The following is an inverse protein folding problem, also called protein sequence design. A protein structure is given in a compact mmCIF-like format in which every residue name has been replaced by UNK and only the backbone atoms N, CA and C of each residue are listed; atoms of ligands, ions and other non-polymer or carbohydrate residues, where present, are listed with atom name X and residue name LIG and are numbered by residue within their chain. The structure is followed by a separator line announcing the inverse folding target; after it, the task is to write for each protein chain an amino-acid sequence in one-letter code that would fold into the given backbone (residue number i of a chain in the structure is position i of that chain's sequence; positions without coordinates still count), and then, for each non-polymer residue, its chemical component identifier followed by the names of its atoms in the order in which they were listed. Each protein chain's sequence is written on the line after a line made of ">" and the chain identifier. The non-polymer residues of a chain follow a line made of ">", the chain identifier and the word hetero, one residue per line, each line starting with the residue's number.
data_IF_488113443278
#
_entry.id   IF_488113443278
#
_cell.length_a   1.000
_cell.length_b   1.000
_cell.length_c   1.000
_cell.angle_alpha   90.00
_cell.angle_beta   90.00
_cell.angle_gamma   90.00
#
_symmetry.space_group_name_H-M   'P 1'
#
loop_
_entity.id
_entity.type
_entity.pdbx_description
1 polymer ?
#
# COMPACT_ATOMS: atom_id res chain seq x y z
N UNK A 1 46.21 -15.25 22.75
CA UNK A 1 46.66 -14.75 24.45
C UNK A 1 46.14 -13.24 24.50
N UNK A 2 44.95 -12.89 24.34
CA UNK A 2 44.87 -11.60 25.45
C UNK A 2 43.32 -11.78 25.31
N UNK A 3 42.85 -11.82 26.84
CA UNK A 3 41.41 -12.01 27.67
C UNK A 3 41.42 -10.65 28.04
N UNK A 4 40.25 -9.65 27.59
CA UNK A 4 39.75 -9.02 28.59
C UNK A 4 38.03 -8.44 27.94
N UNK A 5 37.16 -9.51 28.62
CA UNK A 5 36.12 -8.65 29.78
C UNK A 5 34.89 -7.81 29.28
N UNK A 6 33.71 -8.59 29.27
CA UNK A 6 32.61 -7.64 29.48
C UNK A 6 32.22 -7.01 30.65
N UNK A 7 32.24 -5.38 30.15
CA UNK A 7 30.94 -4.27 31.06
C UNK A 7 29.90 -4.64 30.55
N UNK A 8 28.96 -4.84 31.39
CA UNK A 8 27.41 -4.60 31.45
C UNK A 8 27.43 -3.12 32.39
N UNK A 9 26.39 -2.09 31.15
CA UNK A 9 25.88 -0.92 32.52
C UNK A 9 24.10 -0.67 31.66
N UNK A 10 23.99 -0.73 32.93
CA UNK A 10 22.17 -0.81 32.94
C UNK A 10 22.06 0.96 33.25
N UNK A 11 21.23 1.15 33.06
CA UNK A 11 20.06 2.23 33.36
C UNK A 11 20.42 4.04 32.85
N UNK A 12 19.27 4.41 32.60
CA UNK A 12 18.64 5.93 32.19
C UNK A 12 18.10 6.18 31.79
N UNK A 13 16.67 5.96 32.50
CA UNK A 13 15.28 6.88 31.77
C UNK A 13 15.45 8.18 31.91
N UNK A 14 15.22 8.78 30.64
CA UNK A 14 15.45 10.52 30.46
C UNK A 14 14.59 10.28 29.75
N UNK A 15 13.38 11.37 30.32
CA UNK A 15 12.33 11.92 29.74
C UNK A 15 13.07 13.51 29.17
N UNK A 16 12.57 13.46 27.51
CA UNK A 16 12.21 14.58 26.98
C UNK A 16 11.53 15.58 26.73
N UNK A 17 11.11 16.39 27.37
CA UNK A 17 10.12 16.98 26.57
C UNK A 17 10.70 18.02 25.55
N UNK A 18 10.82 17.91 24.76
CA UNK A 18 11.57 19.20 23.64
C UNK A 18 10.16 20.33 23.32
N UNK A 19 10.37 21.44 23.67
CA UNK A 19 9.99 22.63 23.62
C UNK A 19 10.61 22.90 22.08
N UNK A 20 9.37 23.42 20.88
CA UNK A 20 9.92 23.69 19.83
C UNK A 20 10.11 24.91 19.75
N UNK A 21 11.13 25.47 19.31
CA UNK A 21 11.34 27.02 19.49
C UNK A 21 11.39 27.26 17.58
N UNK A 22 9.87 27.73 17.28
CA UNK A 22 9.96 28.76 15.73
C UNK A 22 11.11 29.55 15.51
N UNK A 23 12.00 29.56 14.50
CA UNK A 23 12.33 30.38 14.08
C UNK A 23 12.15 30.75 12.16
N UNK A 24 11.37 31.82 11.92
CA UNK A 24 11.12 32.11 10.66
C UNK A 24 12.23 32.34 10.06
N UNK A 25 12.21 31.98 8.95
CA UNK A 25 13.05 32.17 7.99
C UNK A 25 12.11 32.66 6.46
N UNK A 26 11.75 33.31 6.11
CA UNK A 26 11.10 33.69 4.53
C UNK A 26 11.97 33.98 3.49
N UNK A 27 11.65 32.66 2.91
CA UNK A 27 12.23 32.14 1.57
C UNK A 27 11.72 31.70 0.78
N UNK A 28 10.60 32.52 -0.46
CA UNK A 28 9.90 32.57 -1.49
C UNK A 28 9.42 30.79 -2.05
N UNK A 29 8.39 30.81 -1.83
CA UNK A 29 6.97 30.38 -2.70
C UNK A 29 7.05 28.97 -3.00
N UNK A 30 7.10 27.87 -2.18
CA UNK A 30 6.58 26.54 -2.63
C UNK A 30 5.73 26.95 -1.17
N UNK A 31 4.29 26.82 -1.42
CA UNK A 31 2.87 26.40 -0.27
C UNK A 31 3.36 24.96 0.21
N UNK A 32 4.19 24.89 0.99
CA UNK A 32 4.06 23.74 1.51
C UNK A 32 2.75 23.63 2.69
N UNK A 33 1.47 22.98 2.10
CA UNK A 33 0.42 22.78 3.16
C UNK A 33 1.18 22.11 4.63
N UNK A 34 0.39 22.67 5.57
CA UNK A 34 1.31 21.80 6.93
C UNK A 34 0.08 20.61 6.71
N UNK A 35 0.61 19.82 6.90
CA UNK A 35 -0.32 18.29 7.23
C UNK A 35 -0.88 18.80 8.96
N UNK A 36 -1.83 19.73 8.74
CA UNK A 36 -2.79 19.26 9.87
C UNK A 36 -3.20 18.16 10.19
N UNK A 37 -2.85 17.45 10.85
CA UNK A 37 -3.14 16.00 11.14
C UNK A 37 -4.17 16.29 12.37
N UNK A 38 -5.36 16.68 12.33
CA UNK A 38 -6.36 16.35 13.16
C UNK A 38 -6.48 15.39 13.79
N UNK A 39 -6.07 15.15 15.43
CA UNK A 39 -6.38 13.52 15.96
C UNK A 39 -7.43 12.62 15.41
N UNK A 40 -7.41 11.27 14.49
CA UNK A 40 -8.40 10.76 14.28
C UNK A 40 -8.91 9.92 16.20
N UNK A 41 -10.38 10.35 16.16
CA UNK A 41 -11.38 9.80 17.18
C UNK A 41 -11.12 8.19 17.00
N UNK A 42 -10.49 7.73 18.58
CA UNK A 42 -10.86 6.09 18.33
C UNK A 42 -10.98 5.61 19.71
N UNK A 43 -11.98 4.73 19.01
CA UNK A 43 -13.07 4.00 19.96
C UNK A 43 -12.29 2.84 20.61
N UNK A 44 -12.04 2.94 21.48
CA UNK A 44 -11.63 1.68 22.08
C UNK A 44 -12.36 0.68 22.85
N UNK A 45 -12.65 -0.67 21.99
CA UNK A 45 -13.37 -2.17 22.30
C UNK A 45 -12.49 -2.84 23.68
N UNK A 46 -13.42 -3.63 24.31
CA UNK A 46 -12.31 -4.40 25.35
C UNK A 46 -12.34 -5.79 23.77
N UNK A 47 -10.89 -5.89 24.12
CA UNK A 47 -9.99 -6.86 23.21
C UNK A 47 -8.92 -6.63 21.76
N UNK A 48 -9.48 -5.22 21.26
CA UNK A 48 -8.96 -4.80 20.63
C UNK A 48 -8.62 -3.04 20.67
N UNK A 49 -7.11 -2.62 20.05
CA UNK A 49 -7.00 -1.55 20.47
C UNK A 49 -6.43 -0.68 19.17
N UNK A 50 -6.73 0.26 18.67
CA UNK A 50 -6.66 0.81 17.39
C UNK A 50 -4.37 1.87 17.84
N UNK A 51 -4.11 1.30 17.14
CA UNK A 51 -2.48 1.74 17.66
C UNK A 51 -1.55 3.09 17.01
N UNK A 52 -2.50 3.07 15.40
CA UNK A 52 -2.34 3.81 14.42
C UNK A 52 -3.24 4.02 13.53
N UNK A 53 -3.82 5.08 12.53
CA UNK A 53 -4.97 5.52 11.74
C UNK A 53 -4.54 6.66 10.98
N UNK A 54 -4.49 6.70 9.67
CA UNK A 54 -3.85 7.48 8.72
C UNK A 54 -4.27 7.68 7.64
N UNK A 55 -4.72 9.13 7.24
CA UNK A 55 -4.94 8.91 5.46
C UNK A 55 -3.58 9.26 4.73
N UNK A 56 -3.65 8.09 3.18
CA UNK A 56 -1.97 8.73 3.11
C UNK A 56 -2.54 9.01 1.29
N UNK A 57 -1.49 8.55 0.66
CA UNK A 57 -2.31 8.96 -1.32
C UNK A 57 -3.16 7.95 -1.85
N UNK A 58 -4.31 7.86 -2.44
CA UNK A 58 -5.05 7.58 -3.19
C UNK A 58 -5.45 6.09 -1.66
N UNK A 59 -5.29 6.31 -0.60
CA UNK A 59 -5.30 4.85 0.79
C UNK A 59 -5.97 5.97 1.95
N UNK A 60 -6.35 5.12 3.15
CA UNK A 60 -5.87 5.24 3.93
C UNK A 60 -5.99 3.36 5.19
N UNK A 61 -5.63 3.88 6.01
CA UNK A 61 -5.22 2.57 6.81
C UNK A 61 -5.52 2.74 8.21
N UNK A 62 -6.06 1.57 8.65
CA UNK A 62 -5.74 1.72 10.73
C UNK A 62 -5.42 0.25 10.75
N UNK A 63 -4.45 0.56 11.75
CA UNK A 63 -3.25 -0.75 12.50
C UNK A 63 -4.05 -0.78 14.33
N UNK A 64 -4.45 -2.22 14.56
CA UNK A 64 -4.46 -2.69 15.63
C UNK A 64 -3.69 -3.67 16.65
N UNK A 65 -3.48 -3.51 17.56
CA UNK A 65 -2.98 -4.58 19.13
C UNK A 65 -4.62 -4.92 19.02
N UNK A 66 -3.88 -6.55 19.60
CA UNK A 66 -5.17 -7.18 20.31
C UNK A 66 -4.55 -7.60 21.66
N UNK A 67 -5.32 -7.90 22.53
CA UNK A 67 -5.40 -8.63 23.96
C UNK A 67 -6.56 -9.82 24.15
N UNK A 68 -7.84 -9.43 23.35
CA UNK A 68 -8.59 -11.21 23.62
C UNK A 68 -7.98 -12.17 22.47
N UNK A 69 -7.07 -13.37 22.94
CA UNK A 69 -6.69 -14.61 21.77
C UNK A 69 -7.54 -15.25 21.32
N UNK A 70 -8.81 -15.11 21.90
CA UNK A 70 -10.62 -15.81 21.21
C UNK A 70 -10.67 -15.42 20.25
N UNK A 71 -10.59 -14.15 19.30
CA UNK A 71 -10.84 -13.65 18.11
C UNK A 71 -9.96 -14.80 16.99
N UNK A 72 -10.37 -15.18 16.15
CA UNK A 72 -10.43 -15.78 14.89
C UNK A 72 -10.11 -14.92 13.49
N UNK A 73 -10.51 -14.34 13.40
CA UNK A 73 -9.71 -13.26 12.60
C UNK A 73 -10.32 -11.89 12.30
N UNK A 74 -10.44 -10.70 11.37
CA UNK A 74 -10.78 -9.55 11.49
C UNK A 74 -11.38 -9.03 10.17
N UNK A 75 -12.94 -8.36 10.05
CA UNK A 75 -13.34 -7.65 9.05
C UNK A 75 -12.94 -7.02 8.98
N UNK A 76 -12.34 -5.87 8.08
CA UNK A 76 -12.20 -4.29 7.67
C UNK A 76 -13.23 -3.28 7.08
N UNK A 77 -13.91 -2.29 7.15
CA UNK A 77 -14.22 -1.51 6.53
C UNK A 77 -13.72 -0.21 6.12
N UNK A 78 -14.55 0.31 5.22
CA UNK A 78 -14.24 1.77 4.51
C UNK A 78 -15.44 2.42 4.14
N UNK A 79 -15.79 3.59 4.40
CA UNK A 79 -16.51 4.66 3.81
C UNK A 79 -16.41 5.98 3.88
N UNK A 80 -17.18 6.90 2.72
CA UNK A 80 -16.49 8.78 3.04
C UNK A 80 -17.06 8.99 4.31
N UNK A 81 -16.56 9.55 5.16
CA UNK A 81 -17.52 9.90 6.65
C UNK A 81 -18.55 10.56 6.22
N UNK A 82 -18.85 11.09 5.15
CA UNK A 82 -20.07 11.96 4.66
C UNK A 82 -21.33 10.68 4.90
N UNK A 83 -20.88 9.41 4.04
CA UNK A 83 -21.62 8.01 3.95
C UNK A 83 -22.07 7.42 5.02
N UNK A 84 -23.34 6.54 4.80
CA UNK A 84 -23.68 5.68 6.00
C UNK A 84 -23.43 4.41 5.54
N UNK A 85 -23.16 4.19 4.97
CA UNK A 85 -22.93 2.93 4.50
C UNK A 85 -21.31 2.74 4.40
N UNK A 86 -21.14 0.96 5.08
CA UNK A 86 -19.75 0.53 5.16
C UNK A 86 -19.35 -0.16 4.16
N UNK A 87 -18.11 -0.41 3.03
CA UNK A 87 -17.46 -1.22 2.25
C UNK A 87 -16.77 -2.58 2.89
N UNK A 88 -16.81 -3.57 2.90
CA UNK A 88 -15.94 -4.31 3.32
C UNK A 88 -14.73 -4.13 2.36
N UNK A 89 -13.45 -4.38 3.09
CA UNK A 89 -12.30 -4.61 2.41
C UNK A 89 -11.91 -5.90 2.16
N UNK A 90 -11.38 -6.20 1.00
CA UNK A 90 -11.04 -8.28 1.02
C UNK A 90 -9.95 -8.26 1.69
N UNK A 91 -10.35 -9.95 2.22
CA UNK A 91 -9.13 -9.91 3.10
C UNK A 91 -8.13 -9.77 2.76
N UNK A 92 -7.29 -10.22 1.95
CA UNK A 92 -5.74 -10.19 1.19
C UNK A 92 -5.32 -8.51 2.27
N UNK A 93 -6.14 -7.22 2.10
CA UNK A 93 -5.62 -6.27 2.49
C UNK A 93 -5.91 -6.04 3.85
N UNK A 94 -6.12 -7.25 4.83
CA UNK A 94 -5.72 -7.37 6.21
C UNK A 94 -4.61 -8.07 6.44
N UNK A 95 -3.72 -7.71 7.12
CA UNK A 95 -2.36 -8.22 7.08
C UNK A 95 -1.77 -8.20 8.62
N UNK A 96 -1.35 -9.60 8.83
CA UNK A 96 -0.14 -9.54 10.12
C UNK A 96 0.95 -9.36 9.81
N UNK A 97 1.12 -8.05 10.87
CA UNK A 97 2.97 -7.89 11.21
C UNK A 97 3.33 -8.49 12.72
N UNK A 98 4.56 -8.56 12.81
CA UNK A 98 5.08 -8.91 14.28
C UNK A 98 4.52 -8.41 15.28
N UNK A 99 4.01 -7.17 15.53
CA UNK A 99 3.57 -6.07 16.35
C UNK A 99 2.32 -5.62 16.21
N UNK A 100 1.45 -5.75 15.37
CA UNK A 100 -0.37 -5.19 14.89
C UNK A 100 -0.49 -5.84 14.20
N UNK A 101 -1.84 -5.82 13.48
CA UNK A 101 -2.54 -6.01 12.37
C UNK A 101 -2.73 -4.72 12.10
N UNK A 102 -2.79 -4.86 10.67
CA UNK A 102 -3.07 -3.46 9.38
C UNK A 102 -4.17 -4.22 8.46
N UNK A 103 -4.98 -3.45 8.40
CA UNK A 103 -5.63 -2.73 7.22
C UNK A 103 -6.17 -1.18 6.06
N UNK A 104 -5.45 -1.91 4.89
CA UNK A 104 -5.58 -0.97 3.88
C UNK A 104 -6.90 -0.70 3.28
N UNK A 105 -7.22 0.53 3.07
CA UNK A 105 -7.99 0.80 1.97
C UNK A 105 -7.55 1.41 1.05
N UNK A 106 -7.76 0.70 -0.27
CA UNK A 106 -7.09 1.51 -1.57
C UNK A 106 -7.98 1.64 -2.86
N UNK A 107 -7.18 2.70 -3.47
CA UNK A 107 -7.75 3.15 -4.90
C UNK A 107 -9.22 3.95 -4.25
N UNK A 108 -8.83 5.06 -3.32
CA UNK A 108 -9.65 5.83 -2.45
C UNK A 108 -9.23 7.41 -3.16
N UNK A 109 -10.61 7.90 -3.53
CA UNK A 109 -10.37 9.52 -4.17
C UNK A 109 -10.09 10.54 -3.08
N UNK A 110 -9.22 11.46 -3.65
CA UNK A 110 -8.90 12.22 -2.34
C UNK A 110 -10.18 12.85 -1.70
N UNK A 111 -10.18 13.05 -0.48
CA UNK A 111 -11.33 13.17 0.70
C UNK A 111 -11.32 12.66 2.16
N UNK A 112 -12.29 12.85 2.72
CA UNK A 112 -12.39 12.28 4.49
C UNK A 112 -13.24 11.16 4.73
N UNK A 113 -12.21 9.65 5.13
CA UNK A 113 -12.85 8.59 5.19
C UNK A 113 -12.97 8.17 7.16
N UNK A 114 -13.58 7.27 7.43
CA UNK A 114 -13.38 6.57 8.21
C UNK A 114 -13.20 4.69 7.90
N UNK A 115 -12.52 4.39 8.75
CA UNK A 115 -12.36 3.12 8.57
C UNK A 115 -12.59 1.97 9.67
N UNK A 116 -13.19 1.28 9.89
CA UNK A 116 -13.47 0.29 11.36
C UNK A 116 -13.15 -1.38 11.25
N UNK A 117 -12.84 -1.79 12.36
CA UNK A 117 -12.13 -2.92 11.94
C UNK A 117 -13.48 -3.82 13.00
N UNK A 118 -13.84 -4.79 12.91
CA UNK A 118 -14.64 -6.26 13.59
C UNK A 118 -14.09 -7.49 13.74
N UNK A 119 -13.73 -7.42 15.17
CA UNK A 119 -13.07 -8.88 15.42
C UNK A 119 -14.06 -10.23 15.00
N UNK A 120 -13.72 -11.16 14.87
CA UNK A 120 -14.41 -12.20 14.33
C UNK A 120 -14.11 -13.45 15.48
N UNK A 121 -15.07 -14.40 15.77
CA UNK A 121 -14.99 -15.54 16.76
C UNK A 121 -15.68 -16.23 16.38
N UNK A 122 -15.35 -17.40 16.16
CA UNK A 122 -16.24 -18.49 16.23
C UNK A 122 -17.13 -18.35 14.64
N UNK A 123 -16.37 -17.62 13.66
CA UNK A 123 -17.06 -17.36 12.08
C UNK A 123 -17.86 -16.33 12.39
N UNK A 124 -18.20 -15.48 13.12
CA UNK A 124 -18.93 -14.47 13.50
C UNK A 124 -18.69 -13.13 14.03
N UNK A 125 -18.89 -12.22 13.53
CA UNK A 125 -18.45 -10.60 13.85
C UNK A 125 -19.00 -10.16 15.11
N UNK A 126 -18.16 -9.82 15.84
CA UNK A 126 -18.45 -9.21 16.92
C UNK A 126 -18.67 -7.88 17.28
N UNK A 127 -19.49 -7.20 17.15
CA UNK A 127 -20.08 -5.84 16.58
C UNK A 127 -19.42 -4.73 17.98
N UNK A 128 -19.87 -5.67 18.95
CA UNK A 128 -19.81 -4.68 20.62
C UNK A 128 -18.10 -4.28 20.77
N UNK A 129 -16.97 -5.10 20.11
CA UNK A 129 -15.82 -5.16 19.93
C UNK A 129 -15.28 -4.23 18.89
N UNK A 130 -16.22 -3.65 18.20
CA UNK A 130 -15.75 -3.24 16.71
C UNK A 130 -14.60 -1.84 17.18
N UNK A 131 -13.89 -1.55 16.85
CA UNK A 131 -13.13 0.25 16.32
C UNK A 131 -13.27 0.58 15.52
N UNK A 132 -13.29 1.76 15.67
CA UNK A 132 -13.60 2.40 14.27
C UNK A 132 -12.51 3.96 14.37
N UNK A 133 -11.70 4.08 13.27
CA UNK A 133 -10.93 5.44 12.61
C UNK A 133 -11.62 6.72 12.21
N UNK A 134 -11.62 7.35 12.69
CA UNK A 134 -12.73 8.49 12.17
C UNK A 134 -12.18 10.09 11.39
N UNK A 135 -12.36 10.85 10.28
CA UNK A 135 -11.91 11.46 9.66
C UNK A 135 -10.09 11.53 8.95
N UNK A 136 -10.39 10.55 8.25
CA UNK A 136 -9.20 10.16 7.82
C UNK A 136 -8.40 10.60 6.50
N UNK A 137 -7.97 11.52 6.04
CA UNK A 137 -7.32 12.37 5.07
C UNK A 137 -6.81 11.65 4.36
N UNK A 138 -7.45 11.19 3.05
CA UNK A 138 -6.79 10.95 1.72
C UNK A 138 -6.46 11.47 0.79
N UNK A 139 -5.43 12.11 0.27
CA UNK A 139 -4.86 12.36 -0.95
C UNK A 139 -5.16 11.82 -2.20
N UNK A 140 -4.94 12.94 -3.26
CA UNK A 140 -4.69 12.31 -4.61
C UNK A 140 -3.12 12.15 -4.77
N UNK A 141 -2.84 11.20 -5.22
CA UNK A 141 -1.18 11.01 -5.86
C UNK A 141 -0.94 11.90 -6.79
N UNK A 142 0.28 12.59 -6.81
CA UNK A 142 0.73 13.34 -6.84
C UNK A 142 1.81 12.60 -8.13
N UNK A 143 1.54 12.75 -9.14
CA UNK A 143 1.95 11.59 -10.39
C UNK A 143 2.69 12.96 -11.21
N UNK A 144 3.61 14.21 -10.47
CA UNK A 144 4.30 14.67 -11.13
C UNK A 144 5.58 14.02 -11.73
N UNK A 145 6.35 15.13 -12.56
CA UNK A 145 7.86 14.90 -12.97
C UNK A 145 7.76 14.53 -14.22
N UNK A 146 9.14 13.71 -14.56
CA UNK A 146 9.41 14.24 -16.10
C UNK A 146 8.68 13.40 -16.89
N UNK A 147 8.03 12.35 -16.42
CA UNK A 147 7.31 10.91 -17.59
C UNK A 147 6.02 12.13 -17.38
N UNK A 148 5.43 12.82 -16.29
CA UNK A 148 4.01 13.52 -16.95
C UNK A 148 4.27 15.02 -17.05
N UNK A 149 5.32 15.37 -17.68
CA UNK A 149 5.74 16.87 -18.22
C UNK A 149 4.70 17.01 -19.53
N UNK A 150 4.13 18.03 -19.59
CA UNK A 150 3.92 18.31 -20.86
C UNK A 150 4.32 18.35 -21.88
N UNK A 151 6.25 18.45 -21.47
CA UNK A 151 7.30 18.45 -22.87
C UNK A 151 7.63 16.42 -22.99
N UNK A 152 6.75 15.88 -22.42
CA UNK A 152 7.36 14.19 -22.25
C UNK A 152 6.99 13.58 -23.92
N UNK A 153 7.36 13.79 -24.78
CA UNK A 153 7.07 12.62 -26.21
C UNK A 153 5.60 12.20 -25.62
N UNK A 154 5.94 10.80 -24.87
CA UNK A 154 5.02 10.15 -24.67
C UNK A 154 3.76 10.56 -23.41
N UNK A 155 3.48 11.13 -22.95
CA UNK A 155 2.15 12.19 -21.99
C UNK A 155 1.97 11.23 -21.55
N UNK A 156 2.45 11.16 -20.77
CA UNK A 156 2.03 10.44 -19.27
C UNK A 156 2.96 8.46 -19.46
N UNK A 157 3.13 7.87 -18.17
CA UNK A 157 3.67 6.56 -17.86
C UNK A 157 3.21 5.36 -17.98
N UNK A 158 3.22 4.68 -18.72
CA UNK A 158 2.75 3.34 -18.50
C UNK A 158 1.11 3.21 -18.68
N UNK A 159 0.38 2.70 -17.45
CA UNK A 159 -1.14 3.32 -17.29
C UNK A 159 -1.71 4.11 -17.40
N UNK A 160 -0.91 5.24 -16.94
CA UNK A 160 -1.36 6.85 -16.55
C UNK A 160 -1.65 7.87 -17.85
N UNK A 161 -2.06 8.73 -17.48
CA UNK A 161 -2.08 9.88 -18.64
C UNK A 161 -1.02 10.79 -18.35
N UNK A 162 -0.92 11.94 -19.06
CA UNK A 162 0.16 12.93 -18.57
C UNK A 162 -0.71 14.12 -17.77
N UNK A 163 -1.70 13.86 -16.50
CA UNK A 163 -2.60 14.47 -16.32
C UNK A 163 -2.63 13.61 -14.80
N UNK A 164 -2.20 12.55 -15.24
CA UNK A 164 -1.86 11.34 -13.34
C UNK A 164 -3.35 10.71 -13.27
N UNK A 165 -4.10 10.58 -14.27
CA UNK A 165 -5.34 9.96 -14.70
C UNK A 165 -5.03 8.43 -14.95
N UNK A 166 -6.01 7.14 -15.01
CA UNK A 166 -5.70 6.14 -15.30
C UNK A 166 -5.99 6.21 -16.70
N UNK A 167 -5.49 5.94 -17.78
CA UNK A 167 -5.80 5.72 -19.20
C UNK A 167 -7.09 4.96 -18.97
N UNK A 168 -8.33 5.05 -20.14
CA UNK A 168 -8.93 4.16 -20.61
C UNK A 168 -8.73 3.04 -20.97
N UNK A 169 -9.94 1.97 -19.91
CA UNK A 169 -9.51 0.76 -19.79
C UNK A 169 -8.47 0.02 -19.65
N UNK A 170 -7.76 0.83 -18.62
CA UNK A 170 -6.63 0.32 -17.69
C UNK A 170 -7.21 -0.50 -16.83
N UNK A 171 -6.29 -1.66 -16.60
CA UNK A 171 -6.79 -3.22 -16.30
C UNK A 171 -5.73 -2.50 -14.29
N UNK A 172 -6.13 -2.48 -13.03
CA UNK A 172 -6.33 -2.72 -11.69
C UNK A 172 -5.47 -3.67 -11.55
N UNK A 173 -4.42 -4.23 -11.02
CA UNK A 173 -4.47 -5.14 -10.33
C UNK A 173 -3.45 -5.52 -8.70
N UNK A 174 -4.39 -5.25 -8.03
CA UNK A 174 -3.64 -4.93 -6.53
C UNK A 174 -2.84 -6.46 -6.07
N UNK A 175 -2.08 -6.39 -5.58
CA UNK A 175 -1.35 -7.85 -5.54
C UNK A 175 -0.32 -7.30 -4.32
N UNK A 176 -0.94 -8.29 -2.97
CA UNK A 176 -0.41 -8.58 -1.78
C UNK A 176 0.40 -9.42 -1.58
N UNK A 177 1.33 -9.40 -0.43
CA UNK A 177 2.24 -10.75 0.02
C UNK A 177 1.46 -12.07 -0.12
N UNK A 178 0.27 -12.31 0.42
CA UNK A 178 -0.65 -13.06 0.75
C UNK A 178 -1.27 -13.41 -0.60
N UNK A 179 -1.33 -12.98 -1.82
CA UNK A 179 -1.97 -12.83 -2.96
C UNK A 179 -0.75 -12.85 -4.35
N UNK A 180 0.57 -12.59 -3.99
CA UNK A 180 1.53 -12.58 -5.12
C UNK A 180 1.73 -13.82 -5.43
N UNK A 181 1.73 -15.14 -5.33
CA UNK A 181 1.42 -16.66 -6.00
C UNK A 181 0.45 -16.61 -6.37
N UNK A 182 -1.06 -16.01 -6.06
CA UNK A 182 -2.06 -16.39 -6.33
C UNK A 182 -3.13 -15.38 -7.04
N UNK A 183 -2.52 -14.27 -7.01
CA UNK A 183 -3.78 -12.81 -7.67
C UNK A 183 -3.35 -13.22 -9.70
N UNK A 184 -4.79 -13.35 -10.45
CA UNK A 184 -4.97 -13.83 -11.37
C UNK A 184 -5.07 -12.51 -12.40
N UNK A 185 -5.22 -12.55 -13.30
CA UNK A 185 -5.54 -11.36 -14.38
C UNK A 185 -5.68 -11.54 -15.69
N UNK A 186 -6.18 -11.25 -16.29
CA UNK A 186 -6.30 -11.74 -18.32
C UNK A 186 -5.55 -10.53 -18.92
N UNK A 187 -4.01 -11.18 -19.09
CA UNK A 187 -3.04 -10.64 -20.24
C UNK A 187 -2.79 -11.11 -21.28
N UNK A 188 -3.15 -10.04 -22.58
CA UNK A 188 -2.99 -10.58 -23.86
C UNK A 188 -3.79 -11.50 -24.32
N UNK A 189 -4.83 -11.96 -23.66
CA UNK A 189 -5.97 -12.86 -24.48
C UNK A 189 -6.03 -14.27 -23.24
N UNK A 190 -5.27 -14.45 -22.10
CA UNK A 190 -4.76 -15.04 -21.86
C UNK A 190 -5.21 -14.93 -19.89
N UNK A 191 -5.47 -15.68 -18.84
CA UNK A 191 -5.46 -16.24 -17.29
C UNK A 191 -4.35 -16.65 -17.39
N UNK A 192 -3.60 -15.51 -16.30
CA UNK A 192 -2.28 -15.84 -15.79
C UNK A 192 -2.71 -15.42 -14.20
N UNK A 193 -1.25 -16.28 -13.47
CA UNK A 193 -1.69 -16.82 -12.25
C UNK A 193 -0.67 -16.36 -11.15
N UNK A 194 0.05 -15.48 -10.53
CA UNK A 194 1.06 -14.72 -9.40
C UNK A 194 1.43 -13.65 -10.61
N UNK A 195 2.19 -12.81 -9.77
CA UNK A 195 2.91 -11.58 -9.76
C UNK A 195 3.87 -11.96 -11.03
N UNK A 196 4.80 -12.67 -11.41
CA UNK A 196 5.39 -13.05 -12.38
C UNK A 196 5.15 -13.93 -13.61
N UNK A 197 3.70 -14.49 -13.52
CA UNK A 197 3.35 -14.96 -14.71
C UNK A 197 2.33 -14.27 -15.55
N UNK A 198 1.71 -13.17 -14.64
CA UNK A 198 0.62 -12.03 -15.07
C UNK A 198 2.15 -11.11 -15.68
N UNK A 199 3.47 -10.49 -15.64
CA UNK A 199 4.00 -10.00 -16.19
C UNK A 199 4.84 -10.69 -17.60
N UNK A 200 4.88 -12.00 -17.33
CA UNK A 200 4.89 -12.45 -18.56
C UNK A 200 4.30 -12.76 -19.49
N UNK A 201 2.74 -12.43 -19.36
CA UNK A 201 1.89 -12.13 -20.80
C UNK A 201 1.93 -10.90 -21.39
N UNK A 202 2.90 -10.10 -20.60
CA UNK A 202 3.38 -9.00 -21.84
C UNK A 202 4.46 -9.09 -22.69
N UNK A 203 5.06 -10.28 -22.47
CA UNK A 203 6.20 -10.63 -23.29
C UNK A 203 5.58 -10.88 -24.92
N UNK A 204 4.63 -11.35 -24.81
CA UNK A 204 4.03 -11.94 -26.58
C UNK A 204 3.29 -10.64 -26.96
N UNK A 205 3.39 -9.51 -26.18
CA UNK A 205 2.66 -8.27 -27.23
C UNK A 205 1.64 -8.56 -27.57
N UNK A 206 0.52 -9.02 -27.30
CA UNK A 206 -1.04 -8.97 -27.70
C UNK A 206 -1.81 -8.17 -26.72
N UNK A 207 -1.53 -7.88 -25.56
CA UNK A 207 -2.11 -6.93 -24.34
C UNK A 207 -2.15 -5.37 -25.36
N UNK A 208 -3.10 -4.87 -25.20
CA UNK A 208 -3.54 -3.66 -25.52
C UNK A 208 -4.04 -2.47 -24.33
N UNK A 209 -4.49 -3.21 -23.58
CA UNK A 209 -4.77 -2.56 -22.46
C UNK A 209 -3.62 -2.25 -21.85
N UNK A 210 -3.92 -0.60 -21.32
CA UNK A 210 -2.83 -0.53 -20.09
C UNK A 210 -3.40 -0.97 -18.79
N UNK A 211 -2.04 -1.33 -18.04
CA UNK A 211 -1.65 -2.19 -16.72
C UNK A 211 -1.17 -1.66 -15.61
N UNK A 212 -1.99 -1.60 -14.81
CA UNK A 212 -1.58 -0.79 -13.33
C UNK A 212 -1.62 -1.81 -12.59
N UNK A 213 -0.09 -2.18 -12.05
CA UNK A 213 0.03 -3.19 -10.76
C UNK A 213 0.14 -2.35 -9.67
N UNK A 214 -0.58 -2.81 -8.46
CA UNK A 214 -0.45 -1.90 -7.34
C UNK A 214 0.02 -3.01 -6.11
N UNK A 215 0.64 -2.78 -5.63
CA UNK A 215 1.76 -3.42 -4.86
C UNK A 215 0.76 -2.66 -3.50
N UNK A 216 0.44 -4.06 -2.43
CA UNK A 216 0.02 -3.14 -0.84
C UNK A 216 0.61 -3.93 0.14
N UNK A 217 1.57 -3.14 0.73
CA UNK A 217 2.85 -4.13 1.36
C UNK A 217 3.78 -4.68 0.86
N UNK A 218 5.04 -5.26 1.93
CA UNK A 218 6.38 -5.64 1.23
C UNK A 218 5.50 -6.48 1.05
N UNK A 219 6.27 -7.27 -0.24
CA UNK A 219 6.39 -8.56 -0.99
C UNK A 219 8.14 -8.87 -0.70
N UNK A 220 7.98 -9.88 -0.34
CA UNK A 220 9.34 -10.50 0.06
C UNK A 220 9.28 -11.80 -1.19
N UNK A 221 11.19 -11.80 -1.33
CA UNK A 221 11.37 -13.07 -2.27
C UNK A 221 10.80 -14.39 -1.89
N UNK A 222 9.90 -14.73 -0.73
CA UNK A 222 9.45 -15.95 -0.55
C UNK A 222 8.15 -15.62 -0.68
N UNK A 223 7.68 -14.99 -0.93
CA UNK A 223 6.02 -14.49 -1.47
C UNK A 223 5.86 -14.91 -2.71
N UNK A 224 7.19 -15.35 -3.74
CA UNK A 224 7.31 -15.10 -5.05
C UNK A 224 6.84 -16.78 -5.41
N UNK A 225 6.41 -17.14 -6.54
CA UNK A 225 6.55 -18.64 -6.71
C UNK A 225 7.68 -18.75 -7.46
N UNK A 226 8.02 -17.13 -8.50
CA UNK A 226 9.23 -17.46 -9.87
C UNK A 226 9.73 -16.47 -9.91
N UNK A 227 10.84 -15.48 -10.13
CA UNK A 227 11.67 -15.36 -10.53
C UNK A 227 11.65 -15.11 -12.30
N UNK A 228 11.08 -16.54 -13.45
CA UNK A 228 12.08 -16.67 -14.22
C UNK A 228 13.06 -17.15 -14.71
N UNK A 229 13.68 -17.14 -15.26
CA UNK A 229 14.79 -18.04 -15.67
C UNK A 229 16.16 -16.75 -15.07
N UNK A 230 15.57 -15.86 -15.19
CA UNK A 230 16.53 -14.77 -14.39
C UNK A 230 16.73 -14.93 -12.60
N UNK A 231 18.28 -14.61 -12.48
CA UNK A 231 18.71 -14.01 -10.81
C UNK A 231 17.93 -12.70 -10.66
N UNK A 232 17.80 -11.93 -11.73
CA UNK A 232 17.79 -10.33 -11.50
C UNK A 232 16.25 -10.30 -10.77
N UNK A 233 15.57 -11.30 -10.68
CA UNK A 233 14.50 -11.18 -9.73
C UNK A 233 13.11 -11.02 -11.02
N UNK A 234 12.00 -10.04 -10.79
CA UNK A 234 10.78 -10.10 -11.12
C UNK A 234 11.36 -9.06 -12.57
N UNK A 235 10.98 -9.93 -13.81
CA UNK A 235 11.42 -9.73 -15.64
C UNK A 235 9.92 -9.01 -15.75
N UNK A 236 9.98 -7.57 -16.07
CA UNK A 236 9.31 -7.09 -16.76
C UNK A 236 9.66 -6.96 -18.41
N UNK A 237 9.35 -7.57 -19.21
CA UNK A 237 9.97 -7.64 -20.27
C UNK A 237 9.07 -7.39 -21.73
N UNK A 238 8.94 -6.59 -23.24
CA UNK A 238 8.20 -5.95 -23.77
C UNK A 238 8.32 -7.55 -24.89
N UNK A 239 7.74 -7.22 -25.95
CA UNK A 239 7.91 -7.77 -27.39
C UNK A 239 8.38 -6.81 -27.86
N UNK A 240 9.83 -7.77 -29.26
CA UNK A 240 11.06 -6.59 -29.53
C UNK A 240 10.36 -5.65 -30.31
N UNK A 241 9.11 -5.26 -31.14
CA UNK A 241 8.75 -3.89 -31.71
C UNK A 241 8.33 -3.08 -30.99
N UNK A 242 8.32 -3.42 -29.33
CA UNK A 242 7.92 -2.26 -28.25
C UNK A 242 7.38 -1.05 -28.15
N UNK A 243 6.64 -0.77 -28.83
CA UNK A 243 5.78 0.56 -29.01
C UNK A 243 4.72 0.92 -27.64
N UNK A 244 4.56 0.04 -27.32
CA UNK A 244 2.94 -0.10 -26.08
C UNK A 244 3.17 -1.12 -24.72
N UNK A 245 4.03 -0.95 -24.58
CA UNK A 245 4.28 -1.99 -23.03
C UNK A 245 3.56 -0.78 -22.13
N UNK A 246 2.45 -0.13 -22.15
CA UNK A 246 1.56 0.25 -20.90
C UNK A 246 1.52 -0.20 -19.81
N UNK A 247 2.72 -0.67 -19.24
CA UNK A 247 2.67 -0.90 -17.61
C UNK A 247 2.96 -0.14 -16.47
N UNK A 248 2.44 -0.04 -15.37
CA UNK A 248 2.91 0.55 -14.23
C UNK A 248 3.08 -0.12 -13.20
N UNK A 249 4.07 -0.02 -12.33
CA UNK A 249 3.92 -1.06 -10.89
C UNK A 249 4.06 0.12 -10.03
N UNK A 250 3.54 0.26 -9.19
CA UNK A 250 3.31 1.36 -8.21
C UNK A 250 3.08 0.34 -6.38
N UNK A 251 3.82 0.97 -5.68
CA UNK A 251 3.74 0.90 -4.08
C UNK A 251 2.19 1.99 -4.06
N UNK A 252 1.15 1.08 -3.21
CA UNK A 252 0.33 1.95 -2.88
C UNK A 252 0.43 1.70 -1.14
N UNK A 253 0.02 2.83 -0.60
CA UNK A 253 0.13 2.70 1.19
C UNK A 253 1.97 3.26 1.38
N UNK A 254 2.06 3.65 3.24
CA UNK A 254 3.09 3.91 3.00
C UNK A 254 4.17 3.17 3.54
N UNK A 255 3.52 1.57 3.86
CA UNK A 255 4.26 0.33 3.50
C UNK A 255 4.79 -0.52 2.79
N UNK A 256 4.60 0.27 1.54
CA UNK A 256 4.37 -0.96 0.17
C UNK A 256 5.69 -0.72 -0.16
N UNK A 257 5.94 -1.98 -0.53
CA UNK A 257 7.76 -2.18 -1.59
C UNK A 257 7.71 -3.47 -1.92
N UNK A 258 9.01 -3.92 -2.27
CA UNK A 258 9.43 -5.16 -2.22
C UNK A 258 11.00 -5.48 -1.98
N UNK A 259 11.00 -6.76 -1.51
CA UNK A 259 12.57 -6.67 -0.51
C UNK A 259 13.10 -8.51 -1.01
N UNK A 260 14.32 -8.25 -1.15
CA UNK A 260 14.56 -9.51 -1.09
C UNK A 260 15.08 -10.26 -2.68
N UNK A 261 14.52 -9.29 -3.39
CA UNK A 261 14.83 -9.21 -5.11
C UNK A 261 14.92 -7.75 -5.82
N UNK A 262 15.09 -7.72 -7.09
CA UNK A 262 14.98 -6.72 -8.26
C UNK A 262 14.16 -6.77 -8.63
N UNK A 263 13.88 -5.85 -9.54
CA UNK A 263 13.43 -6.10 -11.23
C UNK A 263 14.04 -6.01 -12.97
N UNK A 264 14.02 -6.82 -13.16
CA UNK A 264 14.43 -6.72 -14.59
C UNK A 264 13.48 -5.94 -15.58
N UNK A 265 13.84 -4.72 -16.08
CA UNK A 265 12.78 -3.94 -17.10
C UNK A 265 13.41 -3.74 -18.15
N UNK A 266 12.83 -4.41 -19.23
CA UNK A 266 13.56 -4.40 -20.82
C UNK A 266 12.45 -4.13 -21.36
N UNK A 267 12.18 -3.70 -22.60
CA UNK A 267 11.82 -3.89 -24.29
C UNK A 267 12.14 -4.14 -25.40
#
# INVERSE_FOLDING_TARGET
>A
VFKGRKKFMKKGLSKFISTVLAACMITTGVAVVPFATTPATVYAASGISVTESKGWLESAYIEWSVSDSSYTGYNAYVKKSSDSSWTQLDDPLIRRYSDCWRADAVGLAAGTYDMKVVPMKNGSEVAADAVTATNLTVQAYDRAGSAFSPKSTYKGAGAYNADGTLKAGAKVIYVTPATAKTVKANVGGAEHTGLQDIVYGLQKGTETSPIDIRIVGMINADDMDSFGSSAEGLQIKGKSNYADLNCTIEGIGEDSGIHGFGMLIRN
#
